data_IF_384233896624
#
_entry.id   IF_384233896624
#
_cell.length_a   1.000
_cell.length_b   1.000
_cell.length_c   1.000
_cell.angle_alpha   90.00
_cell.angle_beta   90.00
_cell.angle_gamma   90.00
#
_symmetry.space_group_name_H-M   'P 1'
#
loop_
_entity.id
_entity.type
_entity.pdbx_description
1 polymer ?
#
# COMPACT_ATOMS: atom_id res chain seq x y z
N UNK A 1 4.65 12.58 -6.09
CA UNK A 1 5.84 12.69 -7.47
C UNK A 1 7.17 11.45 -7.23
N UNK A 2 7.92 11.04 -6.81
CA UNK A 2 8.47 10.10 -6.64
C UNK A 2 7.67 8.84 -6.81
N UNK A 3 6.74 8.94 -5.32
CA UNK A 3 5.13 7.47 -5.87
C UNK A 3 4.43 7.55 -6.48
N UNK A 4 4.70 8.21 -7.47
CA UNK A 4 3.38 8.47 -8.54
C UNK A 4 4.60 7.73 -10.03
N UNK A 5 6.07 8.22 -9.51
CA UNK A 5 6.86 7.89 -10.75
C UNK A 5 7.22 6.43 -10.54
N UNK A 6 7.40 5.92 -9.31
CA UNK A 6 7.67 4.13 -9.15
C UNK A 6 5.86 3.75 -9.70
N UNK A 7 4.81 4.17 -9.09
CA UNK A 7 3.50 3.61 -9.70
C UNK A 7 3.35 3.05 -11.69
N UNK A 8 4.54 4.66 -11.86
CA UNK A 8 4.12 4.76 -13.85
C UNK A 8 5.17 3.00 -14.60
N UNK A 9 5.74 2.96 -13.23
CA UNK A 9 6.84 2.10 -13.87
C UNK A 9 6.73 0.48 -13.56
N UNK A 10 5.35 0.38 -12.25
CA UNK A 10 5.26 -0.92 -11.55
C UNK A 10 3.92 -0.81 -12.86
N UNK A 11 2.84 -0.24 -13.15
CA UNK A 11 1.85 -0.36 -14.14
C UNK A 11 2.32 -0.85 -15.67
N UNK A 12 3.59 -1.19 -16.06
CA UNK A 12 3.88 -2.06 -16.93
C UNK A 12 4.37 -3.49 -17.05
N UNK A 13 4.17 -4.20 -15.85
CA UNK A 13 4.29 -5.46 -15.17
C UNK A 13 3.63 -6.52 -15.27
N UNK A 14 2.03 -5.55 -15.33
CA UNK A 14 1.06 -6.22 -15.47
C UNK A 14 0.81 -7.21 -14.13
N UNK A 15 1.24 -6.99 -13.13
CA UNK A 15 1.49 -7.71 -11.72
C UNK A 15 0.03 -7.51 -11.24
N UNK A 16 -0.35 -8.92 -10.16
CA UNK A 16 -1.51 -8.69 -9.87
C UNK A 16 -1.92 -7.41 -8.50
N UNK A 17 -2.75 -6.78 -8.56
CA UNK A 17 -2.76 -5.05 -7.45
C UNK A 17 -2.53 -5.75 -6.30
N UNK A 18 -2.32 -6.98 -5.63
CA UNK A 18 -1.66 -7.25 -4.37
C UNK A 18 0.07 -7.28 -4.29
N UNK A 19 0.47 -7.78 -5.25
CA UNK A 19 2.04 -8.05 -5.47
C UNK A 19 2.26 -6.36 -5.87
N UNK A 20 1.62 -5.64 -6.54
CA UNK A 20 2.15 -4.16 -6.97
C UNK A 20 2.11 -3.61 -5.59
N UNK A 21 0.97 -3.35 -4.49
CA UNK A 21 1.18 -3.10 -3.46
C UNK A 21 2.54 -3.86 -2.55
N UNK A 22 2.27 -4.58 -2.67
CA UNK A 22 3.87 -5.16 -1.52
C UNK A 22 5.36 -4.84 -2.22
N UNK A 23 4.98 -5.18 -3.58
CA UNK A 23 6.74 -3.91 -3.90
C UNK A 23 6.69 -2.81 -3.91
N UNK A 24 5.26 -2.11 -4.00
CA UNK A 24 5.53 -0.53 -3.75
C UNK A 24 5.68 0.01 -2.36
N UNK A 25 5.20 -0.80 -0.92
CA UNK A 25 5.37 -0.77 0.00
C UNK A 25 6.77 -0.69 0.27
N UNK A 26 7.49 -2.01 0.20
CA UNK A 26 8.83 -2.46 0.20
C UNK A 26 9.79 -1.31 -0.76
N UNK A 27 9.51 -0.74 -2.17
CA UNK A 27 10.51 0.62 -2.09
C UNK A 27 10.11 1.80 -1.76
N UNK A 28 8.78 2.15 -1.05
CA UNK A 28 8.47 3.42 -0.39
C UNK A 28 9.67 3.20 1.09
N UNK A 29 9.57 2.28 1.73
CA UNK A 29 10.17 2.01 3.09
C UNK A 29 12.15 1.89 2.70
N UNK A 30 12.59 1.71 1.75
CA UNK A 30 13.96 2.16 1.18
C UNK A 30 13.95 3.67 1.10
N UNK A 31 13.18 4.14 -0.30
CA UNK A 31 13.21 5.67 -0.30
C UNK A 31 13.53 6.44 1.02
N UNK A 32 12.15 6.24 2.25
CA UNK A 32 11.99 6.90 2.75
C UNK A 32 13.56 6.99 3.81
N UNK A 33 13.98 5.73 3.87
CA UNK A 33 15.71 5.45 4.72
C UNK A 33 16.37 6.45 3.58
N UNK A 34 16.94 6.58 2.23
CA UNK A 34 17.68 7.21 1.58
C UNK A 34 17.33 8.84 2.16
N UNK A 35 16.25 9.30 1.84
CA UNK A 35 15.61 10.34 1.72
C UNK A 35 15.74 10.99 3.29
N UNK A 36 15.32 10.50 4.65
CA UNK A 36 16.40 10.59 5.77
C UNK A 36 18.00 10.51 5.78
N UNK A 37 18.41 9.88 4.76
CA UNK A 37 20.40 10.22 5.22
C UNK A 37 20.69 11.14 4.56
N UNK A 38 19.57 11.34 3.35
CA UNK A 38 20.18 12.96 2.27
C UNK A 38 19.57 14.12 3.44
N UNK A 39 19.22 14.05 4.42
CA UNK A 39 18.83 15.21 5.38
C UNK A 39 17.66 16.00 5.19
N UNK A 40 16.63 14.89 4.48
CA UNK A 40 15.50 15.77 3.79
C UNK A 40 14.05 15.80 4.91
N UNK A 41 14.53 14.64 5.77
CA UNK A 41 13.50 14.49 6.56
C UNK A 41 13.85 14.14 7.97
N UNK A 42 13.72 14.48 9.18
CA UNK A 42 14.17 14.29 10.25
C UNK A 42 13.18 12.82 11.47
N UNK A 43 12.24 12.41 10.64
CA UNK A 43 11.44 11.19 11.35
C UNK A 43 11.00 10.56 10.21
N UNK A 44 11.48 9.34 10.01
CA UNK A 44 10.94 8.62 9.31
C UNK A 44 10.01 7.36 9.08
N UNK A 45 8.82 7.41 10.55
CA UNK A 45 8.03 7.36 11.04
C UNK A 45 6.93 8.06 9.92
N UNK A 46 6.94 9.37 9.73
CA UNK A 46 5.77 10.14 9.34
C UNK A 46 6.56 10.23 7.71
N UNK A 47 7.37 9.75 7.09
CA UNK A 47 6.98 9.88 5.93
C UNK A 47 6.39 7.77 5.38
N UNK A 48 7.15 7.37 6.09
CA UNK A 48 6.06 6.03 5.88
C UNK A 48 4.54 6.22 5.89
N UNK A 49 4.62 6.48 7.38
CA UNK A 49 2.85 7.07 7.77
C UNK A 49 2.03 7.40 6.35
N UNK A 50 2.88 8.74 5.76
CA UNK A 50 2.55 9.57 4.77
C UNK A 50 2.06 9.08 3.50
N UNK A 51 3.33 7.92 2.97
CA UNK A 51 3.23 6.97 1.96
C UNK A 51 2.31 5.84 1.55
N UNK A 52 1.85 5.38 3.06
CA UNK A 52 1.00 4.18 3.20
C UNK A 52 -0.36 4.85 2.93
N UNK A 53 -0.96 5.96 3.32
CA UNK A 53 -1.93 6.52 3.27
C UNK A 53 -2.36 6.84 1.88
N UNK A 54 -2.04 6.55 0.77
CA UNK A 54 -2.14 6.06 -0.45
C UNK A 54 -2.44 4.79 -1.08
N UNK A 55 -1.94 4.07 -0.05
CA UNK A 55 -1.77 2.78 -0.64
C UNK A 55 -3.00 1.73 0.21
N UNK A 56 -3.56 2.42 1.17
CA UNK A 56 -4.65 1.71 1.98
C UNK A 56 -5.60 1.34 1.38
N UNK A 57 -6.35 0.40 1.36
CA UNK A 57 -7.97 0.07 0.53
C UNK A 57 -8.96 0.56 0.86
N UNK A 58 -9.12 2.18 1.18
CA UNK A 58 -10.35 2.81 1.43
C UNK A 58 -11.58 2.41 0.33
N UNK A 59 -11.33 2.27 -0.66
CA UNK A 59 -12.40 2.37 -1.54
C UNK A 59 -12.53 1.26 -1.82
N UNK A 60 -11.72 -0.23 -1.42
CA UNK A 60 -12.68 -1.77 -1.27
C UNK A 60 -13.35 -2.04 0.05
N UNK A 61 -12.61 -0.49 1.37
CA UNK A 61 -14.07 -0.91 2.75
C UNK A 61 -14.84 -0.36 2.00
N UNK A 62 -15.24 0.40 1.32
CA UNK A 62 -16.37 1.70 1.22
C UNK A 62 -17.10 0.43 0.65
N UNK A 63 -16.85 0.28 -0.62
CA UNK A 63 -17.16 -0.92 -1.57
C UNK A 63 -18.10 -2.14 -0.98
N UNK A 64 -16.87 -2.79 -0.38
CA UNK A 64 -17.85 -3.64 0.94
C UNK A 64 -18.93 -3.05 2.11
N UNK A 65 -18.61 -2.52 2.10
CA UNK A 65 -19.92 -1.82 3.02
C UNK A 65 -21.32 -1.60 2.32
N UNK A 66 -20.86 -0.72 1.53
CA UNK A 66 -21.95 -0.94 0.38
C UNK A 66 -22.86 -1.89 -0.28
N UNK A 67 -21.97 -2.98 -0.67
CA UNK A 67 -22.85 -4.00 -1.20
C UNK A 67 -23.00 -4.75 -0.67
N UNK A 68 -22.80 -4.65 0.52
CA UNK A 68 -23.18 -5.26 2.17
C UNK A 68 -24.33 -4.72 2.23
N UNK A 69 -24.96 -3.56 2.82
CA UNK A 69 -25.94 -2.50 2.41
C UNK A 69 -26.92 -3.09 1.59
N UNK A 70 -26.10 -3.00 -0.08
CA UNK A 70 -27.68 -3.46 -0.99
C UNK A 70 -27.82 -4.70 -0.86
N UNK A 71 -27.12 -5.54 0.20
CA UNK A 71 -27.79 -7.13 0.14
C UNK A 71 -27.14 -7.83 -0.80
N UNK A 72 -25.91 -7.09 -1.54
CA UNK A 72 -25.31 -8.68 -1.91
C UNK A 72 -23.79 -8.52 -0.74
N UNK A 73 -24.44 -9.74 0.18
CA UNK A 73 -22.74 -10.43 0.49
C UNK A 73 -21.85 -11.19 -0.12
N UNK A 74 -22.03 -11.62 -1.14
CA UNK A 74 -21.10 -12.05 -1.57
C UNK A 74 -19.70 -11.71 -2.16
N UNK A 75 -20.46 -10.50 -2.97
CA UNK A 75 -19.66 -9.46 -3.09
C UNK A 75 -18.65 -8.45 -1.99
N UNK A 76 -19.59 -8.11 -1.06
CA UNK A 76 -19.36 -7.78 0.24
C UNK A 76 -18.45 -8.32 1.25
N UNK A 77 -18.54 -9.70 0.70
CA UNK A 77 -17.37 -10.49 1.55
C UNK A 77 -15.96 -10.40 1.04
N UNK A 78 -16.25 -10.59 -0.34
CA UNK A 78 -14.97 -10.67 -1.55
C UNK A 78 -13.90 -9.43 -1.11
N UNK A 79 -14.88 -8.39 -1.36
CA UNK A 79 -14.36 -6.90 -0.89
C UNK A 79 -13.71 -6.93 0.45
N UNK A 80 -14.04 -7.52 1.01
CA UNK A 80 -13.85 -7.27 2.47
C UNK A 80 -12.36 -8.18 2.66
N UNK A 81 -12.62 -9.04 2.12
CA UNK A 81 -11.57 -10.09 1.83
C UNK A 81 -10.09 -9.48 1.43
N UNK A 82 -10.60 -9.03 0.00
CA UNK A 82 -9.75 -7.80 -0.68
C UNK A 82 -8.83 -7.21 0.55
N UNK A 83 -9.77 -6.35 0.71
CA UNK A 83 -8.62 -5.02 2.07
C UNK A 83 -8.11 -5.70 2.91
N UNK A 84 -8.48 -6.53 3.43
CA UNK A 84 -7.71 -7.28 4.40
C UNK A 84 -6.21 -7.60 4.18
N UNK A 85 -6.29 -8.32 2.35
CA UNK A 85 -5.28 -9.54 2.36
C UNK A 85 -4.30 -7.72 2.11
N UNK A 86 -4.96 -6.77 1.40
CA UNK A 86 -4.29 -5.86 0.27
C UNK A 86 -3.22 -5.06 2.05
N UNK A 87 -4.01 -4.85 2.92
CA UNK A 87 -3.72 -4.16 4.28
C UNK A 87 -2.30 -5.20 4.73
N UNK A 88 -2.62 -6.56 4.60
CA UNK A 88 -1.26 -7.31 5.52
C UNK A 88 -0.61 -7.34 3.98
N UNK A 89 -0.55 -7.20 3.29
CA UNK A 89 0.38 -7.47 2.10
C UNK A 89 1.37 -5.69 2.10
N UNK A 90 0.44 -5.12 2.43
CA UNK A 90 1.82 -3.26 3.13
C UNK A 90 2.12 -3.77 4.12
N UNK A 91 1.44 -3.90 4.77
CA UNK A 91 2.26 -4.17 6.63
C UNK A 91 3.53 -5.24 6.07
N UNK A 92 3.32 -6.30 5.47
CA UNK A 92 4.38 -7.05 5.36
C UNK A 92 5.98 -6.26 4.38
N UNK A 93 5.74 -5.74 3.49
CA UNK A 93 6.22 -4.92 2.90
C UNK A 93 6.81 -3.89 3.59
N UNK A 94 5.96 -3.13 4.25
CA UNK A 94 7.05 -2.12 4.65
C UNK A 94 7.89 -2.34 6.06
N UNK A 95 7.44 -4.13 7.06
CA UNK A 95 8.73 -4.63 7.33
C UNK A 95 9.64 -4.92 6.83
N UNK A 96 9.41 -5.78 5.73
CA UNK A 96 10.41 -6.15 5.25
C UNK A 96 11.62 -5.47 4.43
N UNK A 97 11.32 -3.96 4.28
CA UNK A 97 11.57 -2.70 3.63
C UNK A 97 12.19 -2.11 5.29
N UNK A 98 11.81 -1.82 6.34
CA UNK A 98 12.83 -1.94 7.38
C UNK A 98 13.34 -3.04 7.57
N UNK A 99 13.23 -4.46 7.42
CA UNK A 99 14.11 -4.85 8.03
C UNK A 99 15.30 -5.33 6.70
N UNK A 100 15.69 -4.61 6.04
CA UNK A 100 16.89 -4.97 4.83
C UNK A 100 17.23 -4.10 4.84
N UNK A 101 17.20 -2.92 6.27
CA UNK A 101 17.80 -1.45 6.32
C UNK A 101 18.70 -1.42 7.51
#
# INVERSE_FOLDING_TARGET
>A
VFLAAWLHIGKKIALNPLINDLVASIVISVIAFVMVHVGIGSHIDRIIIGSIMVLVPGAAITNAIRDTLHGDYASGNANILQAFTEAAMIALGVYVGLLLL
#
